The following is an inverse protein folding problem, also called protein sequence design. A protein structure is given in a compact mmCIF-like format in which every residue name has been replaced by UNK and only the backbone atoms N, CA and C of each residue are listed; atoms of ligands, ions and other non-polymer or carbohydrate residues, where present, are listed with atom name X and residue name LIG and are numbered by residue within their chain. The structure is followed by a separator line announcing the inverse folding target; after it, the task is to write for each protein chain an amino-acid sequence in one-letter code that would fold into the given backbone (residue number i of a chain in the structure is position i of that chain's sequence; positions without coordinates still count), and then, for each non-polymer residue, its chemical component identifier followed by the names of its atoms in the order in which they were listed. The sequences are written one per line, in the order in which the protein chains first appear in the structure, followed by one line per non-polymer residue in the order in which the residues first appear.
data_IF_489823088640
#
_entry.id   IF_489823088640
#
_cell.length_a   1.000
_cell.length_b   1.000
_cell.length_c   1.000
_cell.angle_alpha   90.00
_cell.angle_beta   90.00
_cell.angle_gamma   90.00
#
_symmetry.space_group_name_H-M   'P 1'
#
loop_
_entity.id
_entity.type
_entity.pdbx_description
1 polymer ?
#
# COMPACT_ATOMS: atom_id res chain seq x y z
N UNK A 1 -34.08 1.84 43.80
CA UNK A 1 -32.81 2.04 43.61
C UNK A 1 -31.89 1.78 44.43
N UNK A 2 -31.92 2.77 46.36
CA UNK A 2 -31.15 2.37 46.86
C UNK A 2 -30.93 1.33 47.60
N UNK A 3 -31.86 0.62 47.59
CA UNK A 3 -31.81 -1.14 48.32
C UNK A 3 -30.77 -2.19 47.74
N UNK A 4 -30.88 -1.86 46.34
CA UNK A 4 -30.71 -2.80 45.03
C UNK A 4 -28.81 -2.54 45.54
N UNK A 5 -28.36 -1.21 45.48
CA UNK A 5 -27.11 -0.58 45.80
C UNK A 5 -26.71 -1.40 47.25
N UNK A 6 -27.34 -1.30 48.09
CA UNK A 6 -26.76 -1.45 49.25
C UNK A 6 -26.72 -2.92 49.51
N UNK A 7 -27.43 -3.58 48.94
CA UNK A 7 -27.60 -5.38 48.43
C UNK A 7 -26.23 -5.93 47.63
N UNK A 8 -25.93 -5.06 46.59
CA UNK A 8 -24.26 -5.19 45.85
C UNK A 8 -23.35 -5.03 47.01
N UNK A 9 -23.59 -3.38 47.05
CA UNK A 9 -22.31 -3.19 48.24
C UNK A 9 -22.18 -4.13 49.43
N UNK A 10 -23.08 -4.94 49.80
CA UNK A 10 -23.56 -5.64 50.96
C UNK A 10 -22.10 -7.02 50.88
N UNK A 11 -23.08 -7.28 49.60
CA UNK A 11 -22.16 -8.97 49.13
C UNK A 11 -20.83 -8.40 47.81
N UNK A 12 -20.14 -7.34 48.23
CA UNK A 12 -18.85 -7.15 47.15
C UNK A 12 -18.10 -7.88 47.27
N UNK A 13 -17.77 -8.77 48.25
CA UNK A 13 -16.59 -9.78 48.51
C UNK A 13 -17.16 -11.05 47.89
N UNK A 14 -18.75 -11.27 47.75
CA UNK A 14 -18.89 -12.66 47.46
C UNK A 14 -19.26 -12.59 45.42
N UNK A 15 -19.49 -11.12 45.52
CA UNK A 15 -19.40 -11.05 43.78
C UNK A 15 -18.32 -10.46 43.31
N UNK A 16 -16.89 -10.50 43.63
CA UNK A 16 -15.43 -9.93 43.51
C UNK A 16 -15.18 -10.83 42.38
N UNK A 17 -15.46 -11.94 42.04
CA UNK A 17 -15.57 -12.56 40.89
C UNK A 17 -15.79 -12.26 39.59
N UNK A 18 -17.88 -11.68 40.15
CA UNK A 18 -18.15 -11.55 38.64
C UNK A 18 -18.02 -10.02 37.99
N UNK A 19 -17.66 -8.96 39.07
CA UNK A 19 -16.62 -7.62 38.53
C UNK A 19 -15.63 -8.05 38.05
N UNK A 20 -14.90 -8.70 38.80
CA UNK A 20 -13.52 -9.34 37.38
C UNK A 20 -13.51 -9.67 36.09
N UNK A 21 -14.64 -10.75 36.13
CA UNK A 21 -15.22 -11.38 34.57
C UNK A 21 -15.41 -10.23 34.10
N UNK A 22 -16.32 -9.60 34.29
CA UNK A 22 -17.02 -8.36 33.75
C UNK A 22 -16.11 -7.46 33.39
N UNK A 23 -15.12 -7.18 33.65
CA UNK A 23 -13.60 -6.09 33.54
C UNK A 23 -13.15 -6.66 32.29
N UNK A 24 -12.72 -7.88 32.57
CA UNK A 24 -11.79 -8.43 31.37
C UNK A 24 -13.38 -8.23 30.02
N UNK A 25 -14.42 -9.52 30.00
CA UNK A 25 -15.41 -9.63 28.92
C UNK A 25 -15.27 -8.06 28.63
N UNK A 26 -15.41 -6.52 29.31
CA UNK A 26 -15.33 -5.41 29.02
C UNK A 26 -14.03 -5.00 27.98
N UNK A 27 -13.29 -5.44 28.36
CA UNK A 27 -12.05 -5.30 27.91
C UNK A 27 -11.70 -5.99 26.24
N UNK A 28 -12.38 -7.14 26.61
CA UNK A 28 -11.57 -7.85 25.57
C UNK A 28 -12.94 -7.24 24.28
N UNK A 29 -14.10 -7.06 24.40
CA UNK A 29 -15.25 -6.77 23.61
C UNK A 29 -14.88 -5.10 23.08
N UNK A 30 -14.24 -4.40 23.76
CA UNK A 30 -13.59 -3.19 23.47
C UNK A 30 -12.46 -3.00 22.44
N UNK A 31 -11.56 -3.97 22.81
CA UNK A 31 -10.50 -4.16 21.95
C UNK A 31 -11.55 -5.00 20.72
N UNK A 32 -11.79 -5.94 20.65
CA UNK A 32 -12.82 -6.14 19.72
C UNK A 32 -13.21 -5.46 18.63
N UNK A 33 -14.02 -4.29 18.96
CA UNK A 33 -14.61 -3.47 18.43
C UNK A 33 -13.61 -2.39 17.64
N UNK A 34 -12.57 -2.00 18.67
CA UNK A 34 -11.70 -1.08 18.52
C UNK A 34 -11.03 -1.88 16.89
N UNK A 35 -10.50 -3.21 17.01
CA UNK A 35 -9.97 -3.59 15.91
C UNK A 35 -11.00 -3.30 14.40
N UNK A 36 -12.11 -3.93 14.92
CA UNK A 36 -12.53 -3.68 13.85
C UNK A 36 -13.01 -2.45 13.15
N UNK A 37 -12.98 -1.33 13.96
CA UNK A 37 -13.35 0.08 13.83
C UNK A 37 -12.40 0.19 12.67
N UNK A 38 -10.81 0.44 13.63
CA UNK A 38 -9.50 0.63 13.05
C UNK A 38 -9.31 -0.05 11.42
N UNK A 39 -9.61 -0.86 11.30
CA UNK A 39 -9.09 -2.52 10.07
C UNK A 39 -11.00 -1.61 8.78
N UNK A 40 -11.81 -2.36 9.21
CA UNK A 40 -12.86 -1.97 8.21
C UNK A 40 -12.72 -0.43 8.65
N UNK A 41 -12.68 0.85 9.05
CA UNK A 41 -13.09 2.17 9.13
C UNK A 41 -11.39 2.22 8.09
N UNK A 42 -10.77 1.60 8.21
CA UNK A 42 -9.69 1.77 7.10
C UNK A 42 -10.22 1.35 5.61
N UNK A 43 -10.21 -0.12 5.58
CA UNK A 43 -10.84 -0.22 4.23
C UNK A 43 -12.36 0.08 3.54
N UNK A 44 -12.68 1.11 4.30
CA UNK A 44 -13.92 1.85 3.65
C UNK A 44 -13.65 2.80 2.82
N UNK A 45 -12.46 3.69 3.24
CA UNK A 45 -11.99 4.38 2.55
C UNK A 45 -11.13 3.98 1.58
N UNK A 46 -11.92 5.27 0.29
CA UNK A 46 -10.80 4.76 -1.07
C UNK A 46 -9.56 4.92 -1.10
N UNK A 47 -9.05 3.46 -1.94
CA UNK A 47 -8.16 3.12 -2.45
C UNK A 47 -7.00 4.32 -2.88
N UNK A 48 -7.27 5.00 -3.83
CA UNK A 48 -6.82 6.43 -4.44
C UNK A 48 -6.08 5.99 -5.88
N UNK A 49 -6.23 5.03 -6.13
CA UNK A 49 -5.61 4.51 -7.29
C UNK A 49 -6.68 3.25 -8.14
N UNK A 50 -6.75 3.10 -9.47
CA UNK A 50 -6.98 1.65 -9.64
C UNK A 50 -6.37 0.65 -10.15
N UNK A 51 -6.71 -0.62 -9.85
CA UNK A 51 -5.86 -1.81 -9.81
C UNK A 51 -7.01 -3.23 -10.39
N UNK A 52 -8.02 -2.66 -11.19
CA UNK A 52 -9.26 -3.51 -11.86
C UNK A 52 -8.36 -3.18 -13.18
N UNK A 53 -8.18 -5.00 -13.69
CA UNK A 53 -7.18 -5.27 -15.05
C UNK A 53 -5.62 -5.05 -14.99
N UNK A 54 -5.30 -4.77 -13.14
CA UNK A 54 -4.00 -4.60 -13.52
C UNK A 54 -3.27 -5.67 -12.77
N UNK A 55 -1.90 -5.62 -13.83
CA UNK A 55 -1.20 -7.70 -13.33
C UNK A 55 -0.23 -6.86 -12.81
N UNK A 56 0.88 -7.68 -12.03
CA UNK A 56 2.10 -7.38 -11.67
C UNK A 56 3.16 -8.41 -12.13
N UNK A 57 3.97 -7.85 -13.10
CA UNK A 57 5.13 -9.01 -13.56
C UNK A 57 6.37 -8.79 -12.64
N UNK A 58 7.28 -9.65 -12.05
CA UNK A 58 8.42 -9.69 -11.43
C UNK A 58 9.22 -10.02 -12.75
N UNK A 59 10.69 -9.87 -13.00
CA UNK A 59 11.71 -10.52 -13.91
C UNK A 59 12.50 -10.81 -12.56
N UNK A 60 13.13 -11.55 -12.62
CA UNK A 60 14.77 -12.30 -11.59
C UNK A 60 15.63 -12.52 -12.70
N UNK A 61 16.86 -12.14 -11.69
CA UNK A 61 18.01 -12.25 -12.46
C UNK A 61 18.42 -14.12 -12.65
N UNK A 62 18.74 -14.58 -13.52
CA UNK A 62 19.94 -15.70 -13.23
C UNK A 62 20.36 -15.66 -12.64
N UNK A 63 20.67 -16.88 -11.80
CA UNK A 63 22.19 -17.46 -10.76
C UNK A 63 23.36 -16.55 -11.12
N UNK A 64 24.25 -15.99 -10.22
CA UNK A 64 25.67 -15.46 -10.86
C UNK A 64 26.44 -16.11 -11.63
N UNK A 65 26.47 -17.51 -11.43
CA UNK A 65 27.06 -18.82 -11.65
C UNK A 65 27.54 -18.80 -13.73
N UNK A 66 26.31 -18.07 -14.05
CA UNK A 66 25.46 -18.18 -15.38
C UNK A 66 25.69 -16.91 -16.19
N UNK A 67 26.00 -15.38 -15.04
CA UNK A 67 26.02 -14.26 -15.72
C UNK A 67 27.69 -14.42 -15.61
N UNK A 68 28.16 -13.66 -16.81
CA UNK A 68 29.18 -13.67 -17.04
C UNK A 68 29.18 -12.02 -17.25
N UNK A 69 30.50 -11.33 -17.61
CA UNK A 69 30.57 -10.02 -18.40
C UNK A 69 29.86 -9.11 -19.52
N UNK A 70 29.84 -10.16 -20.31
CA UNK A 70 29.19 -10.03 -21.87
C UNK A 70 27.71 -9.71 -21.76
N UNK A 71 27.05 -10.73 -20.84
CA UNK A 71 25.44 -10.83 -20.29
C UNK A 71 25.08 -9.98 -19.56
N UNK A 72 26.53 -9.46 -18.50
CA UNK A 72 25.67 -8.20 -17.48
C UNK A 72 26.10 -6.80 -18.55
N UNK A 73 27.04 -6.76 -19.65
CA UNK A 73 27.03 -5.95 -20.47
C UNK A 73 26.17 -5.22 -21.34
N UNK A 74 24.75 -6.41 -21.47
CA UNK A 74 23.62 -5.88 -22.32
C UNK A 74 22.45 -5.93 -21.52
N UNK A 75 22.55 -6.23 -20.60
CA UNK A 75 21.34 -6.22 -19.54
C UNK A 75 20.63 -5.04 -19.58
N UNK A 76 20.88 -3.52 -19.78
CA UNK A 76 20.11 -2.67 -20.37
C UNK A 76 18.76 -2.51 -21.37
N UNK A 77 19.63 -3.10 -22.46
CA UNK A 77 19.51 -3.38 -24.34
C UNK A 77 18.46 -4.38 -23.99
N UNK A 78 18.56 -5.78 -23.04
CA UNK A 78 17.71 -6.43 -23.14
C UNK A 78 16.60 -6.59 -22.23
N UNK A 79 16.58 -5.44 -21.06
CA UNK A 79 15.54 -5.09 -20.63
C UNK A 79 14.77 -4.69 -21.56
N UNK A 80 15.05 -3.19 -21.77
CA UNK A 80 14.27 -2.59 -22.97
C UNK A 80 13.75 -3.24 -23.66
N UNK A 81 14.37 -4.41 -24.34
CA UNK A 81 13.62 -5.29 -25.51
C UNK A 81 12.62 -5.88 -24.42
N UNK A 82 12.86 -6.57 -23.42
CA UNK A 82 11.33 -7.52 -23.12
C UNK A 82 10.51 -6.25 -22.49
N UNK A 83 11.54 -4.99 -21.99
CA UNK A 83 9.73 -4.40 -21.79
C UNK A 83 8.95 -3.80 -22.66
N UNK A 84 9.69 -3.66 -24.01
CA UNK A 84 8.58 -3.20 -25.67
C UNK A 84 8.09 -4.60 -25.75
N UNK A 85 8.31 -5.54 -25.53
CA UNK A 85 7.98 -6.84 -25.91
C UNK A 85 6.23 -6.96 -25.04
N UNK A 86 6.91 -6.74 -23.88
CA UNK A 86 5.31 -7.02 -23.13
C UNK A 86 4.47 -5.55 -23.19
N UNK A 87 4.96 -4.55 -23.91
CA UNK A 87 3.92 -3.42 -24.17
C UNK A 87 3.22 -3.48 -25.33
N UNK A 88 4.27 -4.56 -26.34
CA UNK A 88 3.50 -4.40 -27.19
C UNK A 88 2.59 -5.90 -27.46
N UNK A 89 2.54 -6.69 -26.58
CA UNK A 89 1.62 -7.91 -26.24
C UNK A 89 -0.04 -7.37 -26.28
N UNK A 90 -0.50 -8.41 -26.84
CA UNK A 90 -1.78 -7.88 -27.27
C UNK A 90 -3.30 -7.47 -26.24
N UNK A 91 -3.79 -6.62 -26.08
CA UNK A 91 -4.39 -6.69 -24.94
C UNK A 91 -3.52 -5.39 -23.57
N UNK A 92 -2.86 -5.43 -23.78
CA UNK A 92 -1.97 -4.42 -22.87
C UNK A 92 -2.14 -3.28 -23.05
N UNK A 93 -2.42 -1.99 -22.38
CA UNK A 93 -2.53 -0.82 -22.26
C UNK A 93 -2.25 0.35 -22.07
N UNK A 94 -1.34 -0.08 -21.04
CA UNK A 94 0.31 0.43 -20.57
C UNK A 94 0.89 -0.43 -19.43
N UNK A 95 2.04 -0.22 -19.32
CA UNK A 95 3.04 -0.63 -18.65
C UNK A 95 3.99 0.41 -17.84
N UNK A 96 4.09 0.18 -16.70
CA UNK A 96 5.38 0.41 -15.93
C UNK A 96 6.14 -0.53 -15.17
N UNK A 97 7.27 -0.07 -15.39
CA UNK A 97 8.17 -0.75 -14.18
C UNK A 97 8.50 0.38 -13.16
N UNK A 98 8.52 -0.16 -11.73
CA UNK A 98 8.46 0.82 -10.56
C UNK A 98 9.32 -0.11 -9.69
N UNK A 99 9.85 0.23 -8.76
CA UNK A 99 10.53 -0.14 -7.50
C UNK A 99 10.46 1.23 -6.43
N UNK A 100 10.81 0.41 -5.19
CA UNK A 100 10.17 1.19 -3.91
C UNK A 100 9.43 0.83 -2.81
N UNK A 101 8.53 1.40 -2.43
CA UNK A 101 7.45 0.83 -1.90
C UNK A 101 6.25 0.40 -2.83
N UNK A 102 6.11 -1.21 -3.29
CA UNK A 102 5.37 -1.80 -3.88
C UNK A 102 4.14 -2.14 -2.90
N UNK A 103 2.81 -2.01 -3.71
CA UNK A 103 1.25 -2.08 -3.09
C UNK A 103 1.40 -3.85 -2.64
N UNK A 104 1.02 -4.59 -1.62
CA UNK A 104 0.59 -5.56 -1.26
C UNK A 104 2.08 -6.36 -0.95
N UNK A 105 3.18 -5.90 -0.93
CA UNK A 105 4.24 -6.40 -0.14
C UNK A 105 4.43 -5.64 0.73
N UNK A 106 5.90 -6.53 1.67
CA UNK A 106 6.78 -5.79 2.93
C UNK A 106 7.99 -5.28 1.56
N UNK A 107 7.64 -4.90 0.61
CA UNK A 107 9.04 -4.11 -0.06
C UNK A 107 7.98 -2.15 0.29
N UNK A 108 8.78 -1.85 1.48
CA UNK A 108 9.03 -0.29 1.67
C UNK A 108 9.88 0.37 1.67
N UNK A 109 10.34 1.34 0.86
CA UNK A 109 11.18 2.40 0.81
C UNK A 109 10.73 3.48 1.35
N UNK A 110 11.45 4.34 2.70
CA UNK A 110 11.31 5.12 3.35
C UNK A 110 12.50 6.41 3.61
N UNK A 111 12.11 7.52 3.50
CA UNK A 111 12.77 8.71 3.35
C UNK A 111 12.23 9.72 4.19
N UNK A 112 13.03 10.77 4.50
CA UNK A 112 12.55 11.89 5.40
C UNK A 112 12.56 12.99 4.31
N UNK A 113 11.42 14.10 4.57
CA UNK A 113 12.09 15.29 3.59
C UNK A 113 11.38 16.53 4.32
N UNK A 114 11.58 17.41 4.06
CA UNK A 114 11.91 19.13 4.57
C UNK A 114 11.58 20.13 3.76
N UNK A 115 10.54 21.15 3.95
CA UNK A 115 10.25 21.89 3.49
C UNK A 115 11.50 22.99 3.06
N UNK A 116 12.33 23.08 4.20
CA UNK A 116 13.49 24.01 3.49
C UNK A 116 14.78 23.10 4.18
N UNK A 117 15.51 23.91 3.76
CA UNK A 117 16.85 22.85 3.95
C UNK A 117 17.75 22.42 5.44
N UNK A 118 17.54 23.56 5.99
CA UNK A 118 17.65 24.28 7.48
C UNK A 118 16.54 23.32 8.50
N UNK A 119 15.15 22.78 8.00
CA UNK A 119 14.53 22.64 8.76
C UNK A 119 14.58 21.95 10.09
N UNK A 120 14.19 21.43 10.79
CA UNK A 120 13.85 20.49 12.10
C UNK A 120 12.66 20.10 11.46
N UNK A 121 11.48 20.28 11.04
CA UNK A 121 10.80 19.46 10.41
C UNK A 121 10.85 18.86 9.68
N UNK A 122 10.66 17.56 9.56
CA UNK A 122 11.29 16.59 8.47
C UNK A 122 10.22 15.30 8.24
N UNK A 123 9.44 15.32 7.66
CA UNK A 123 8.51 14.61 7.17
C UNK A 123 8.97 13.08 6.72
N UNK A 124 8.61 12.13 7.57
CA UNK A 124 9.23 10.93 6.76
C UNK A 124 7.52 10.18 5.58
N UNK A 125 8.31 10.26 4.84
CA UNK A 125 7.32 9.26 3.75
C UNK A 125 7.95 8.46 3.20
N UNK A 126 6.89 7.23 2.65
CA UNK A 126 7.32 5.96 1.47
C UNK A 126 7.72 6.66 0.09
N UNK A 127 8.66 5.58 -0.43
CA UNK A 127 9.29 6.64 -1.90
C UNK A 127 8.87 5.38 -3.12
N UNK A 128 8.62 5.86 -4.07
CA UNK A 128 8.27 5.46 -5.18
C UNK A 128 8.81 5.51 -6.53
N UNK A 129 9.75 5.23 -7.08
CA UNK A 129 10.56 5.46 -8.53
C UNK A 129 9.68 4.57 -9.46
N UNK A 130 9.40 5.59 -10.45
CA UNK A 130 8.29 5.38 -11.46
C UNK A 130 8.69 5.77 -12.93
N UNK A 131 8.24 5.29 -13.65
CA UNK A 131 8.11 5.78 -15.18
C UNK A 131 7.09 6.64 -15.25
N UNK A 132 6.97 7.31 -15.97
CA UNK A 132 5.74 8.15 -16.25
C UNK A 132 4.33 7.76 -16.97
N UNK A 133 4.53 6.59 -17.59
CA UNK A 133 3.30 5.43 -17.92
C UNK A 133 2.93 4.90 -16.48
N UNK A 134 3.22 4.86 -15.46
CA UNK A 134 2.99 4.65 -14.07
C UNK A 134 1.56 5.14 -13.65
N UNK A 135 1.43 6.63 -14.02
CA UNK A 135 -0.01 7.19 -13.25
C UNK A 135 -1.34 6.82 -14.15
N UNK A 136 -0.70 6.09 -15.25
CA UNK A 136 -1.59 5.70 -17.00
C UNK A 136 -2.16 3.89 -16.10
N UNK A 137 -1.37 3.21 -15.82
CA UNK A 137 -1.39 2.11 -15.40
C UNK A 137 -2.29 1.94 -14.10
N UNK A 138 -2.11 3.25 -13.26
CA UNK A 138 -3.01 2.98 -11.87
C UNK A 138 -4.39 4.28 -12.19
N UNK A 139 -4.28 4.90 -13.11
CA UNK A 139 -4.86 5.94 -13.66
C UNK A 139 -5.15 6.87 -11.99
N UNK A 140 -3.78 7.46 -11.78
CA UNK A 140 -3.66 8.34 -10.90
C UNK A 140 -3.58 9.71 -11.47
N UNK A 141 -5.01 10.55 -11.33
CA UNK A 141 -4.97 11.47 -11.56
C UNK A 141 -4.15 12.81 -10.41
N UNK A 142 -3.51 13.57 -11.12
CA UNK A 142 -3.01 14.24 -10.17
C UNK A 142 -4.69 15.77 -9.54
N UNK A 143 -4.60 16.26 -8.11
CA UNK A 143 -5.41 16.77 -7.99
C UNK A 143 -5.25 18.36 -8.08
N UNK A 144 -3.72 18.87 -8.01
CA UNK A 144 -3.26 20.43 -8.34
C UNK A 144 -1.76 19.66 -9.40
N UNK A 145 -1.74 20.88 -10.00
CA UNK A 145 -0.52 20.81 -10.94
C UNK A 145 -0.76 19.63 -12.48
N UNK A 146 0.27 19.35 -13.07
CA UNK A 146 0.24 18.37 -14.13
C UNK A 146 1.50 17.67 -13.46
N UNK A 147 1.66 16.35 -14.44
CA UNK A 147 2.73 15.25 -14.52
C UNK A 147 3.48 16.22 -16.54
N UNK A 148 4.23 16.84 -16.46
CA UNK A 148 5.20 16.99 -17.99
C UNK A 148 6.21 16.05 -17.73
N UNK A 149 5.94 15.01 -18.90
CA UNK A 149 6.33 14.10 -19.22
C UNK A 149 7.76 14.10 -19.52
N UNK A 150 8.44 15.69 -20.64
CA UNK A 150 8.94 15.88 -20.42
C UNK A 150 10.48 15.77 -19.48
N UNK A 151 9.83 16.59 -18.59
CA UNK A 151 10.23 17.38 -17.73
C UNK A 151 11.04 15.89 -16.41
N UNK A 152 9.53 15.08 -16.45
CA UNK A 152 9.71 13.89 -15.98
C UNK A 152 11.12 12.77 -15.99
N UNK A 153 11.06 12.57 -17.63
CA UNK A 153 12.29 12.26 -18.50
C UNK A 153 13.32 12.18 -17.81
N UNK A 154 13.78 13.75 -17.70
CA UNK A 154 14.94 14.25 -18.10
C UNK A 154 15.65 14.67 -16.39
N UNK A 155 14.71 14.35 -15.73
CA UNK A 155 14.87 14.46 -14.26
C UNK A 155 16.23 15.67 -13.71
N UNK A 156 15.94 16.91 -14.53
CA UNK A 156 16.83 17.82 -13.68
C UNK A 156 16.78 18.39 -12.63
N UNK A 157 17.93 19.08 -11.93
CA UNK A 157 18.22 19.24 -10.61
C UNK A 157 17.25 21.37 -10.86
N UNK A 158 16.12 21.33 -9.99
CA UNK A 158 15.68 20.68 -8.50
C UNK A 158 14.88 19.80 -9.59
N UNK A 159 14.84 18.11 -9.36
CA UNK A 159 14.20 17.18 -9.40
C UNK A 159 12.96 17.38 -9.46
N UNK A 160 12.30 16.66 -10.41
CA UNK A 160 10.74 16.87 -10.32
C UNK A 160 9.71 15.90 -9.86
N UNK A 161 9.11 16.28 -8.89
CA UNK A 161 8.48 14.91 -8.09
C UNK A 161 6.74 15.21 -7.69
N UNK A 162 6.29 13.94 -7.53
CA UNK A 162 5.03 14.53 -7.40
C UNK A 162 4.44 13.32 -5.80
N UNK A 163 3.42 14.28 -5.54
CA UNK A 163 3.62 13.88 -3.87
C UNK A 163 2.14 13.94 -3.54
N UNK A 164 1.79 12.84 -2.83
CA UNK A 164 0.33 12.78 -2.16
C UNK A 164 0.10 13.85 -1.33
N UNK A 165 -1.40 14.41 -1.14
CA UNK A 165 -2.06 15.20 -0.34
C UNK A 165 -1.33 15.25 1.40
N UNK A 166 -1.26 14.15 1.46
CA UNK A 166 -0.67 13.90 2.85
C UNK A 166 0.43 14.08 3.60
N UNK A 167 1.83 14.33 2.38
CA UNK A 167 3.14 14.75 2.22
C UNK A 167 3.22 16.37 1.86
N UNK A 168 2.14 16.95 1.42
CA UNK A 168 2.36 17.75 0.86
C UNK A 168 1.20 18.36 2.03
N UNK A 169 0.31 18.42 2.55
CA UNK A 169 -0.53 18.64 3.86
C UNK A 169 0.75 19.21 4.86
N UNK A 170 1.37 17.80 5.54
CA UNK A 170 2.30 17.47 6.00
C UNK A 170 3.38 18.33 5.91
N UNK A 171 4.27 19.00 4.34
CA UNK A 171 5.31 19.35 4.56
C UNK A 171 5.11 21.12 4.27
N UNK A 172 3.88 21.59 3.57
CA UNK A 172 3.58 23.35 3.40
C UNK A 172 2.35 23.61 3.83
N UNK A 173 1.73 22.66 4.81
CA UNK A 173 -0.03 22.95 5.09
C UNK A 173 -1.03 23.12 4.30
N UNK A 174 -0.87 22.67 3.14
CA UNK A 174 -1.59 22.89 2.24
C UNK A 174 -1.27 21.91 1.01
N UNK A 175 -2.14 21.24 0.40
CA UNK A 175 -2.41 20.35 -1.07
C UNK A 175 -3.03 21.14 -2.39
N UNK A 176 -3.20 22.62 -2.48
CA UNK A 176 -3.49 22.74 -3.45
C UNK A 176 -2.91 23.90 -4.47
N UNK A 177 -2.88 24.08 -5.50
CA UNK A 177 -2.24 24.52 -6.20
C UNK A 177 -1.03 25.48 -5.81
N UNK A 178 -1.27 26.11 -4.60
CA UNK A 178 0.26 26.70 -4.16
C UNK A 178 1.48 26.12 -3.84
N UNK A 179 1.17 24.72 -3.58
CA UNK A 179 2.08 23.72 -3.73
C UNK A 179 2.96 23.82 -4.75
N UNK A 180 2.75 23.82 -6.62
CA UNK A 180 3.10 23.68 -7.02
C UNK A 180 4.40 24.67 -7.58
N UNK A 181 5.17 23.92 -7.67
CA UNK A 181 6.63 24.81 -7.52
C UNK A 181 7.39 24.77 -6.48
N UNK A 182 6.65 24.75 -5.40
CA UNK A 182 7.58 24.82 -4.03
C UNK A 182 8.64 24.07 -4.03
N UNK A 183 9.60 23.94 -3.58
CA UNK A 183 10.96 22.91 -3.35
C UNK A 183 10.50 22.39 -1.76
N UNK A 184 11.38 21.05 -1.97
CA UNK A 184 11.58 19.94 -0.68
C UNK A 184 12.84 19.58 -0.72
N UNK A 185 13.32 19.35 0.53
CA UNK A 185 14.87 18.59 0.46
C UNK A 185 14.72 17.50 1.39
N UNK A 186 16.05 17.00 1.15
CA UNK A 186 16.15 15.33 1.61
C UNK A 186 17.30 15.79 2.56
N UNK A 187 17.03 15.57 3.86
CA UNK A 187 18.53 16.23 4.67
C UNK A 187 19.37 15.09 4.73
N UNK A 188 19.06 13.86 4.71
CA UNK A 188 19.82 12.23 4.81
C UNK A 188 21.25 12.10 3.15
N UNK A 189 20.28 13.01 2.45
CA UNK A 189 21.52 13.30 0.98
C UNK A 189 22.64 13.86 1.39
N UNK A 190 22.07 15.16 2.28
CA UNK A 190 22.90 16.55 2.05
C UNK A 190 24.46 15.90 2.73
N UNK A 191 24.52 14.91 3.87
CA UNK A 191 25.11 15.01 4.70
C UNK A 191 26.37 13.63 3.81
N UNK A 192 25.77 13.32 2.93
CA UNK A 192 26.38 11.89 2.20
C UNK A 192 28.01 12.59 1.47
N UNK A 193 28.79 11.57 1.66
CA UNK A 193 30.78 12.36 1.24
C UNK A 193 30.64 12.37 -0.41
N UNK A 194 29.58 12.04 -0.73
CA UNK A 194 29.56 11.94 -2.27
C UNK A 194 28.98 13.03 -3.15
N UNK A 195 29.04 14.51 -3.95
CA UNK A 195 28.64 14.94 -4.46
C UNK A 195 28.00 14.51 -5.25
N UNK A 196 28.11 13.55 -5.83
CA UNK A 196 27.09 13.07 -7.26
C UNK A 196 25.79 12.35 -7.25
N UNK A 197 25.72 12.08 -5.60
CA UNK A 197 24.53 11.38 -5.16
C UNK A 197 23.63 12.69 -4.40
N UNK A 198 23.80 13.67 -4.64
CA UNK A 198 23.23 14.87 -3.88
C UNK A 198 22.23 15.45 -5.02
N UNK A 199 21.13 14.63 -5.04
CA UNK A 199 20.07 15.54 -5.59
C UNK A 199 19.67 15.51 -3.97
N UNK A 200 19.67 16.69 -3.40
CA UNK A 200 19.10 17.39 -2.04
C UNK A 200 17.99 18.15 -2.01
N UNK A 201 17.58 18.38 -3.95
CA UNK A 201 16.34 19.91 -3.95
C UNK A 201 15.65 18.93 -4.80
N UNK A 202 13.87 18.61 -4.29
CA UNK A 202 13.11 18.51 -5.38
C UNK A 202 12.25 19.73 -5.58
N UNK A 203 11.69 19.46 -6.89
CA UNK A 203 10.27 20.54 -7.25
C UNK A 203 8.86 20.03 -7.33
N UNK A 204 8.19 20.38 -6.78
CA UNK A 204 6.57 19.87 -6.67
C UNK A 204 5.95 20.24 -8.35
N UNK A 205 5.87 19.25 -8.50
CA UNK A 205 5.28 19.38 -9.95
C UNK A 205 3.76 19.03 -10.04
N UNK A 206 3.35 17.77 -9.42
CA UNK A 206 1.87 17.74 -9.12
C UNK A 206 1.76 17.18 -7.94
N UNK A 207 0.19 17.11 -7.14
CA UNK A 207 0.04 16.86 -6.01
C UNK A 207 -1.16 15.30 -6.00
N UNK A 208 -0.97 14.43 -6.02
CA UNK A 208 -2.04 13.25 -6.20
C UNK A 208 -2.97 13.29 -5.09
N UNK A 209 -4.31 12.64 -5.42
CA UNK A 209 -4.86 12.28 -3.91
C UNK A 209 -4.25 11.26 -3.01
N UNK A 210 -5.21 11.50 -2.03
CA UNK A 210 -4.85 10.19 -0.70
C UNK A 210 -5.17 8.83 -1.15
N UNK A 211 -3.68 8.03 -1.34
CA UNK A 211 -3.39 6.38 -1.67
C UNK A 211 -3.24 5.98 -0.52
N UNK A 212 -3.54 4.31 -0.95
CA UNK A 212 -2.79 3.31 0.53
C UNK A 212 -1.86 2.55 -0.13
N UNK A 213 -1.19 2.31 0.41
CA UNK A 213 -0.41 0.80 -0.03
C UNK A 213 -1.49 -0.42 0.18
N UNK A 214 -1.93 -0.64 1.12
CA UNK A 214 -3.25 -1.58 1.27
C UNK A 214 -4.44 -1.19 1.80
N UNK A 215 -5.28 -1.93 1.39
CA UNK A 215 -6.83 -1.64 1.79
C UNK A 215 -7.03 -1.49 3.27
N UNK A 216 -6.52 -1.66 4.16
CA UNK A 216 -6.53 -1.77 5.80
C UNK A 216 -5.56 -0.94 6.86
N UNK A 217 -4.56 0.29 5.45
CA UNK A 217 -4.01 0.98 6.16
C UNK A 217 -4.30 2.46 5.82
N UNK A 218 -3.90 3.30 7.04
CA UNK A 218 -4.45 4.70 6.83
C UNK A 218 -3.42 5.24 5.32
N UNK A 219 -4.01 6.48 4.75
CA UNK A 219 -3.43 7.42 3.96
C UNK A 219 -2.51 7.44 4.52
N UNK A 220 -1.03 7.56 4.22
CA UNK A 220 0.36 8.08 4.49
C UNK A 220 1.24 8.82 3.70
N UNK A 221 1.88 9.88 3.64
CA UNK A 221 2.71 10.23 3.11
C UNK A 221 3.29 9.65 2.16
N UNK A 222 3.49 9.80 0.40
CA UNK A 222 4.12 9.13 -1.02
C UNK A 222 5.14 10.64 -1.42
N UNK A 223 5.94 10.38 -1.85
CA UNK A 223 6.58 11.11 -2.54
C UNK A 223 7.41 10.22 -4.05
N UNK A 224 6.46 10.43 -5.16
CA UNK A 224 7.23 9.89 -6.76
C UNK A 224 8.35 10.15 -7.06
N UNK A 225 9.33 9.87 -7.50
CA UNK A 225 10.49 10.42 -7.98
C UNK A 225 10.45 9.64 -9.48
N UNK A 226 11.00 10.26 -10.70
CA UNK A 226 11.55 9.86 -11.65
C UNK A 226 12.21 9.17 -12.24
N UNK A 227 12.04 7.45 -12.63
CA UNK A 227 13.24 7.10 -13.15
C UNK A 227 12.98 7.11 -14.80
N UNK A 228 14.36 7.56 -15.38
CA UNK A 228 14.53 8.23 -16.73
C UNK A 228 14.56 6.88 -17.60
N UNK A 229 14.77 5.95 -17.77
CA UNK A 229 14.56 4.72 -18.23
C UNK A 229 14.13 3.60 -17.97
N UNK A 230 13.19 2.55 -18.41
CA UNK A 230 12.85 1.13 -17.87
C UNK A 230 13.71 0.58 -17.17
N UNK A 231 15.27 0.73 -17.68
CA UNK A 231 15.99 -0.26 -16.42
C UNK A 231 16.24 0.01 -15.43
N UNK A 232 15.83 -0.52 -14.38
CA UNK A 232 15.87 -0.40 -12.94
C UNK A 232 17.59 -0.85 -12.74
N UNK A 233 18.16 -0.83 -11.61
CA UNK A 233 19.43 -1.27 -11.19
C UNK A 233 18.91 -2.23 -10.15
N UNK A 234 18.05 -2.03 -9.96
CA UNK A 234 17.02 -3.06 -8.54
C UNK A 234 15.93 -3.20 -8.92
N UNK A 235 15.54 -4.26 -8.37
CA UNK A 235 13.86 -4.51 -8.08
C UNK A 235 13.03 -4.44 -9.62
N UNK A 236 12.58 -5.09 -10.00
CA UNK A 236 12.33 -5.62 -11.72
C UNK A 236 10.73 -6.10 -11.62
N UNK A 237 9.54 -5.15 -10.83
CA UNK A 237 8.21 -5.23 -10.78
C UNK A 237 7.95 -4.04 -11.93
N UNK A 238 6.93 -4.92 -12.42
CA UNK A 238 6.04 -4.23 -13.80
C UNK A 238 5.13 -4.13 -13.28
N UNK A 239 4.24 -3.05 -13.52
CA UNK A 239 2.82 -2.97 -13.48
C UNK A 239 2.54 -3.41 -15.10
N UNK A 240 1.40 -3.88 -15.25
CA UNK A 240 0.28 -3.62 -16.65
C UNK A 240 -0.74 -3.84 -16.23
N UNK A 241 -1.40 -2.76 -17.20
CA UNK A 241 -2.54 -2.37 -17.37
C UNK A 241 -3.68 -3.28 -18.55
N UNK A 242 -4.37 -3.68 -18.49
CA UNK A 242 -4.63 -4.74 -19.76
C UNK A 242 -6.42 -4.46 -20.09
N UNK A 243 -6.45 -4.16 -21.35
CA UNK A 243 -7.65 -3.94 -21.42
C UNK A 243 -8.74 -4.92 -20.82
N UNK A 244 -9.98 -4.39 -20.52
CA UNK A 244 -11.29 -5.43 -20.25
C UNK A 244 -11.39 -6.20 -20.90
N UNK A 245 -12.01 -6.31 -22.21
CA UNK A 245 -12.18 -7.52 -23.25
C UNK A 245 -10.55 -8.40 -23.17
N UNK A 246 -9.57 -8.08 -22.83
CA UNK A 246 -9.01 -9.26 -22.84
C UNK A 246 -7.99 -9.72 -21.26
N UNK A 247 -8.65 -9.36 -20.00
CA UNK A 247 -8.44 -9.83 -18.52
C UNK A 247 -8.72 -11.06 -18.48
N UNK A 248 -10.00 -11.50 -19.10
CA UNK A 248 -10.43 -13.06 -18.41
C UNK A 248 -9.42 -13.92 -19.06
N UNK A 249 -8.43 -14.81 -18.42
CA UNK A 249 -7.93 -15.45 -18.80
C UNK A 249 -5.98 -15.09 -19.19
N UNK A 250 -5.78 -13.86 -18.90
CA UNK A 250 -5.07 -12.97 -19.71
C UNK A 250 -3.53 -13.60 -19.00
N UNK A 251 -3.52 -14.12 -17.76
CA UNK A 251 -2.03 -14.72 -17.21
C UNK A 251 -1.60 -15.93 -17.81
N UNK A 252 -2.55 -16.64 -18.21
CA UNK A 252 -2.46 -18.20 -18.79
C UNK A 252 -1.76 -17.99 -20.19
N UNK A 253 -2.35 -16.59 -20.85
CA UNK A 253 -2.29 -17.02 -22.47
C UNK A 253 -0.86 -16.19 -22.29
N UNK A 254 -0.68 -15.21 -21.63
CA UNK A 254 0.25 -14.47 -21.48
C UNK A 254 1.96 -15.19 -20.99
N UNK A 255 1.64 -15.69 -20.27
CA UNK A 255 2.84 -16.82 -19.64
C UNK A 255 2.93 -17.99 -20.78
N UNK A 256 2.14 -18.31 -21.85
CA UNK A 256 2.57 -19.28 -22.86
C UNK A 256 2.55 -18.59 -23.67
N UNK A 257 2.68 -17.38 -24.11
CA UNK A 257 2.99 -16.85 -25.61
C UNK A 257 4.12 -16.21 -25.35
N UNK A 258 4.63 -15.37 -23.91
CA UNK A 258 5.86 -14.96 -23.80
C UNK A 258 7.19 -15.89 -23.11
N UNK A 259 6.36 -17.03 -23.05
CA UNK A 259 7.31 -18.04 -22.16
C UNK A 259 8.74 -17.78 -22.88
N UNK A 260 8.98 -18.16 -24.27
CA UNK A 260 10.25 -17.76 -24.64
C UNK A 260 10.85 -16.51 -25.08
N UNK A 261 10.15 -15.44 -24.62
CA UNK A 261 9.99 -14.12 -24.72
C UNK A 261 11.24 -13.99 -23.99
N UNK A 262 10.72 -14.10 -22.81
CA UNK A 262 10.98 -13.13 -21.20
C UNK A 262 12.26 -14.18 -20.60
N UNK A 263 12.53 -14.87 -21.45
CA UNK A 263 13.79 -15.56 -20.67
C UNK A 263 15.28 -14.99 -21.78
N UNK A 264 15.76 -13.63 -21.64
CA UNK A 264 16.71 -12.90 -22.15
C UNK A 264 17.95 -12.44 -21.50
N UNK A 265 19.09 -12.70 -22.18
CA UNK A 265 20.60 -12.25 -20.96
C UNK A 265 20.11 -12.78 -19.90
N UNK A 266 20.52 -11.91 -19.01
CA UNK A 266 20.42 -12.17 -17.13
C UNK A 266 18.63 -12.11 -16.62
N UNK A 267 18.01 -12.09 -17.71
CA UNK A 267 16.92 -11.73 -16.89
C UNK A 267 15.69 -13.02 -17.05
N UNK A 268 15.23 -13.55 -16.53
CA UNK A 268 13.72 -14.47 -16.70
C UNK A 268 12.54 -13.98 -16.03
N UNK A 269 11.80 -14.43 -16.36
CA UNK A 269 9.74 -14.29 -16.19
C UNK A 269 9.96 -15.03 -14.96
N UNK A 270 10.19 -14.31 -13.18
CA UNK A 270 9.35 -15.29 -12.01
C UNK A 270 7.98 -15.12 -12.19
N UNK A 271 7.11 -13.88 -12.02
CA UNK A 271 5.87 -14.62 -12.08
C UNK A 271 5.10 -13.67 -12.60
N UNK A 272 3.50 -13.69 -13.43
CA UNK A 272 2.73 -12.64 -13.43
C UNK A 272 1.79 -12.87 -12.75
N UNK A 273 1.12 -12.48 -12.24
CA UNK A 273 -0.44 -12.44 -11.18
C UNK A 273 -1.16 -10.90 -11.37
N UNK A 274 -2.44 -11.05 -11.06
CA UNK A 274 -3.38 -9.90 -10.76
C UNK A 274 -2.79 -9.42 -9.77
N UNK A 275 -3.22 -8.11 -9.74
CA UNK A 275 -3.14 -7.39 -8.38
C UNK A 275 -4.27 -7.75 -7.09
N UNK A 276 -5.43 -8.51 -7.45
CA UNK A 276 -6.93 -8.90 -6.88
C UNK A 276 -6.01 -10.33 -6.08
N UNK A 277 -5.03 -11.16 -6.97
CA UNK A 277 -4.41 -12.44 -6.30
C UNK A 277 -3.27 -11.69 -5.53
N UNK A 278 -2.57 -10.74 -5.89
CA UNK A 278 -1.43 -10.15 -4.78
C UNK A 278 -1.40 -9.79 -3.48
N UNK A 279 -3.32 -9.08 -3.82
CA UNK A 279 -3.74 -8.68 -2.53
C UNK A 279 -3.95 -10.00 -1.40
N UNK A 280 -4.80 -10.86 -2.16
CA UNK A 280 -5.62 -11.81 -1.20
C UNK A 280 -4.02 -12.78 -0.41
N UNK A 281 -2.90 -13.08 -1.33
CA UNK A 281 -1.82 -13.82 -0.57
C UNK A 281 -1.21 -12.74 0.44
N UNK A 282 -1.40 -11.05 0.29
CA UNK A 282 -1.05 -10.09 1.13
C UNK A 282 -2.08 -10.36 2.39
N UNK A 283 -3.06 -10.38 2.34
CA UNK A 283 -4.14 -10.17 3.22
C UNK A 283 -3.87 -11.85 4.01
N UNK A 284 -4.00 -12.77 3.62
CA UNK A 284 -3.76 -13.83 4.08
C UNK A 284 -2.36 -13.94 5.04
N UNK A 285 -1.36 -13.72 4.19
CA UNK A 285 0.04 -13.51 4.70
C UNK A 285 0.16 -12.65 6.01
N UNK A 286 -0.57 -11.17 6.13
CA UNK A 286 -0.53 -10.65 7.12
C UNK A 286 -1.38 -10.92 8.13
N UNK A 287 -2.47 -11.93 8.09
CA UNK A 287 -3.04 -12.75 9.00
C UNK A 287 -4.18 -11.46 9.18
N UNK A 288 -4.35 -10.64 8.82
CA UNK A 288 -5.74 -9.55 8.65
C UNK A 288 -6.66 -10.09 8.46
N UNK A 289 -7.52 -10.80 8.04
CA UNK A 289 -8.16 -11.97 7.46
C UNK A 289 -8.64 -12.85 8.60
N UNK A 290 -8.14 -13.31 9.46
CA UNK A 290 -7.97 -13.95 10.95
C UNK A 290 -8.40 -13.19 12.31
N UNK A 291 -7.44 -11.74 11.94
CA UNK A 291 -7.94 -11.00 13.44
C UNK A 291 -8.81 -10.12 13.59
N UNK A 292 -9.50 -9.97 12.31
CA UNK A 292 -10.85 -9.44 11.87
C UNK A 292 -12.03 -10.73 12.32
N UNK A 293 -11.78 -11.81 11.75
CA UNK A 293 -13.05 -13.18 12.04
C UNK A 293 -12.52 -13.42 13.48
N UNK A 294 -11.58 -13.36 13.93
CA UNK A 294 -11.51 -13.23 15.52
C UNK A 294 -12.12 -12.75 16.59
N UNK A 295 -11.80 -11.35 15.85
CA UNK A 295 -12.79 -10.21 16.74
C UNK A 295 -14.64 -10.07 16.33
N UNK A 296 -14.65 -10.84 15.35
CA UNK A 296 -16.23 -10.91 14.94
C UNK A 296 -16.71 -12.04 15.80
N UNK A 297 -16.10 -13.10 15.89
CA UNK A 297 -16.37 -14.23 16.76
C UNK A 297 -16.43 -13.79 18.38
N UNK A 298 -15.77 -13.21 18.69
CA UNK A 298 -16.19 -12.77 20.00
C UNK A 298 -17.28 -11.51 20.52
N UNK A 299 -17.33 -10.64 19.47
CA UNK A 299 -18.76 -10.03 19.24
C UNK A 299 -19.82 -11.21 19.15
N UNK A 300 -19.69 -12.23 18.50
CA UNK A 300 -20.69 -13.13 18.45
C UNK A 300 -20.83 -13.44 19.64
N UNK A 301 -20.30 -14.54 20.09
CA UNK A 301 -19.90 -15.18 21.34
C UNK A 301 -20.81 -14.44 22.23
N UNK A 302 -20.52 -13.35 22.71
CA UNK A 302 -21.05 -12.11 23.61
C UNK A 302 -22.62 -11.48 23.58
N UNK A 303 -22.92 -11.48 22.46
CA UNK A 303 -24.29 -11.34 22.05
C UNK A 303 -25.09 -12.67 22.16
N UNK A 304 -24.74 -13.60 21.76
CA UNK A 304 -25.16 -15.19 21.67
C UNK A 304 -25.41 -15.47 23.54
N UNK A 305 -24.40 -15.14 24.54
CA UNK A 305 -24.62 -15.06 26.18
C UNK A 305 -25.84 -14.18 26.43
N UNK A 306 -26.18 -13.01 25.45
CA UNK A 306 -26.90 -11.93 26.00
C UNK A 306 -28.22 -12.33 25.78
N UNK A 307 -27.99 -12.92 24.29
CA UNK A 307 -29.41 -13.49 24.19
C UNK A 307 -30.01 -14.70 24.92
N UNK A 308 -28.78 -15.60 25.24
CA UNK A 308 -29.14 -16.78 26.24
C UNK A 308 -29.69 -16.19 27.59
N UNK A 309 -29.19 -15.45 28.25
CA UNK A 309 -29.56 -14.64 29.06
C UNK A 309 -30.82 -14.17 29.32
N UNK A 310 -31.13 -13.59 28.50
CA UNK A 310 -32.50 -13.12 27.90
C UNK A 310 -33.78 -13.73 28.03
N UNK A 311 -33.60 -15.05 27.65
CA UNK A 311 -34.42 -16.15 27.08
C UNK A 311 -34.54 -16.89 28.38
N UNK A 312 -32.94 -17.15 29.22
CA UNK A 312 -33.78 -17.93 30.74
C UNK A 312 -34.49 -16.82 31.64
N UNK A 313 -34.35 -15.75 31.79
CA UNK A 313 -34.77 -14.82 32.32
C UNK A 313 -36.28 -14.69 32.17
N UNK A 314 -36.56 -14.64 30.68
CA UNK A 314 -38.27 -14.76 29.55
C UNK A 314 -38.98 -15.99 30.18
N UNK A 315 -38.05 -17.17 30.56
CA UNK A 315 -38.58 -18.62 30.70
C UNK A 315 -38.85 -19.13 32.13
N UNK A 316 -37.98 -18.14 32.99
CA UNK A 316 -38.05 -18.60 34.44
C UNK A 316 -38.93 -17.73 34.93
N UNK A 317 -39.34 -16.19 34.79
CA UNK A 317 -40.66 -15.38 34.82
C UNK A 317 -41.80 -16.31 34.27
N UNK A 318 -41.88 -16.75 33.48
CA UNK A 318 -43.81 -17.91 32.84
C UNK A 318 -43.91 -18.86 33.47
N UNK A 319 -42.72 -19.42 34.02
CA UNK A 319 -42.51 -20.56 35.18
C UNK A 319 -43.66 -20.22 36.74
N UNK A 320 -43.45 -18.50 36.80
CA UNK A 320 -44.23 -18.28 38.48
C UNK A 320 -44.87 -17.86 38.24
N UNK A 321 -45.69 -18.19 37.27
CA UNK A 321 -47.45 -17.72 36.46
C UNK A 321 -48.25 -19.20 36.42
N UNK A 322 -47.48 -19.92 36.89
CA UNK A 322 -48.49 -21.25 37.35
C UNK A 322 -48.11 -21.82 38.52
#
# INVERSE_FOLDING_TARGET
MKAIWNQIWNQRRANAWVWAELMVVNVLLWYAIDLIYNYEGAAWQPKGYDTEGVFTLKLNNKPLDIINDEVNGNAAEDFTYLYNAIKDYPGVEAVSNYYGSVPYTDEVMFEGYAPHIDSLHVVGCKIRYVLPEYFDVFRLKPIAGRLDVEKWKYAEVPMPVLMSKELADSLFGTSGPDVIGKTCFNPYWMNKPNPSLRVTNYQVMAVLPSHKLDEYQRYEPFIYLPTPNPYPLFWQHMAIRVHPDYVAGFEERFRKDMQGTLERGMFYMDYIQSYADMKEAFDIEQGTVNYLNTAYAVIAFFLFNVFLSILYVSISRRGWDL
#
